data_IF_867219917772
#
_entry.id   IF_867219917772
#
_cell.length_a   1.000
_cell.length_b   1.000
_cell.length_c   1.000
_cell.angle_alpha   90.00
_cell.angle_beta   90.00
_cell.angle_gamma   90.00
#
_symmetry.space_group_name_H-M   'P 1'
#
loop_
_entity.id
_entity.type
_entity.pdbx_description
1 polymer ?
#
# COMPACT_ATOMS: atom_id res chain seq x y z
N UNK A 1 -20.83 -20.19 4.35
CA UNK A 1 -19.70 -20.01 3.55
C UNK A 1 -19.85 -19.18 3.28
N UNK A 2 -18.56 -18.16 4.26
CA UNK A 2 -18.68 -16.87 4.51
C UNK A 2 -16.90 -17.04 4.94
N UNK A 3 -16.57 -16.53 3.61
CA UNK A 3 -14.80 -16.55 4.09
C UNK A 3 -13.88 -15.61 4.42
N UNK A 4 -14.97 -14.42 4.98
CA UNK A 4 -14.22 -13.68 5.49
C UNK A 4 -14.55 -13.83 7.24
N UNK A 5 -13.50 -13.90 8.04
CA UNK A 5 -13.40 -14.56 9.13
C UNK A 5 -12.30 -15.19 9.29
N UNK A 6 -11.28 -14.32 10.20
CA UNK A 6 -10.40 -14.58 10.92
C UNK A 6 -9.08 -14.15 9.85
N UNK A 7 -8.77 -14.93 9.04
CA UNK A 7 -7.06 -14.86 8.16
C UNK A 7 -6.29 -13.62 7.62
N UNK A 8 -7.57 -12.45 7.84
CA UNK A 8 -6.20 -11.29 7.33
C UNK A 8 -6.17 -10.34 8.62
N UNK A 9 -6.07 -10.55 9.38
CA UNK A 9 -5.83 -10.46 11.02
C UNK A 9 -5.47 -11.15 11.75
N UNK A 10 -3.93 -11.64 11.65
CA UNK A 10 -3.35 -12.40 12.98
C UNK A 10 -2.58 -11.58 13.11
N UNK A 11 -2.52 -10.84 14.64
CA UNK A 11 -2.45 -11.43 16.15
C UNK A 11 -3.43 -10.35 17.01
N UNK A 12 -4.29 -10.94 17.09
CA UNK A 12 -4.93 -10.76 18.84
C UNK A 12 -6.03 -11.70 19.37
N UNK A 13 -5.81 -12.38 19.44
CA UNK A 13 -6.72 -13.59 20.47
C UNK A 13 -5.66 -13.98 21.36
N UNK A 14 -6.08 -13.43 22.63
CA UNK A 14 -5.16 -13.59 23.59
C UNK A 14 -5.49 -15.03 24.20
N UNK A 15 -5.07 -16.00 24.46
CA UNK A 15 -5.30 -17.41 24.94
C UNK A 15 -3.76 -17.07 25.77
N UNK A 16 -4.30 -17.53 26.97
CA UNK A 16 -3.24 -17.40 28.02
C UNK A 16 -3.04 -18.65 28.35
N UNK A 17 -2.29 -19.60 27.16
CA UNK A 17 -1.18 -20.87 27.59
C UNK A 17 -0.65 -21.27 26.64
N UNK A 18 0.64 -20.24 25.89
CA UNK A 18 1.49 -20.97 25.16
C UNK A 18 2.62 -19.95 25.28
N UNK A 19 3.97 -20.32 25.81
CA UNK A 19 5.02 -19.04 25.77
C UNK A 19 5.62 -19.42 24.45
N UNK A 20 6.47 -18.60 23.98
CA UNK A 20 6.87 -18.77 23.08
C UNK A 20 6.92 -19.09 21.45
N UNK A 21 7.14 -18.02 20.97
CA UNK A 21 8.35 -17.29 20.10
C UNK A 21 7.17 -16.21 18.98
N UNK A 22 7.80 -14.51 19.96
CA UNK A 22 6.93 -13.32 19.08
C UNK A 22 8.17 -13.19 18.14
N UNK A 23 7.51 -13.59 17.00
CA UNK A 23 8.54 -13.54 15.77
C UNK A 23 7.96 -11.72 15.05
N UNK A 24 8.61 -10.98 15.98
CA UNK A 24 7.93 -9.51 15.29
C UNK A 24 8.57 -9.09 14.19
N UNK A 25 7.90 -9.08 13.23
CA UNK A 25 8.97 -8.79 11.85
C UNK A 25 9.58 -7.58 12.02
N UNK A 26 10.67 -7.63 12.28
CA UNK A 26 11.85 -6.56 12.48
C UNK A 26 12.25 -5.04 11.28
N UNK A 27 11.76 -4.30 11.71
CA UNK A 27 12.43 -3.40 10.74
C UNK A 27 13.37 -2.90 10.35
N UNK A 28 14.69 -3.64 9.09
CA UNK A 28 15.57 -3.92 8.77
C UNK A 28 16.14 -2.83 7.94
N UNK A 29 15.32 -2.52 7.49
CA UNK A 29 15.16 -1.09 6.57
C UNK A 29 14.54 0.51 6.89
N UNK A 30 14.67 1.26 6.85
CA UNK A 30 14.16 2.58 6.86
C UNK A 30 12.57 2.46 6.12
N UNK A 31 11.19 2.88 6.99
CA UNK A 31 9.89 2.99 6.38
C UNK A 31 9.64 3.95 4.84
N UNK A 32 10.48 4.04 4.16
CA UNK A 32 10.03 5.38 2.79
C UNK A 32 8.70 5.38 2.27
N UNK A 33 8.20 7.06 2.49
CA UNK A 33 6.43 7.05 1.84
C UNK A 33 7.03 8.27 1.37
N UNK A 34 5.80 8.73 0.39
CA UNK A 34 5.38 9.64 -0.27
C UNK A 34 4.11 10.46 -0.10
N UNK A 35 4.26 11.47 0.08
CA UNK A 35 2.89 13.07 0.77
C UNK A 35 1.67 12.39 -0.22
N UNK A 36 0.48 11.94 -0.01
CA UNK A 36 -0.59 12.09 -0.93
C UNK A 36 -0.55 13.39 -1.79
N UNK A 37 -0.61 14.54 -1.59
CA UNK A 37 -0.13 15.86 -2.06
C UNK A 37 0.81 15.30 -3.32
N UNK A 38 2.02 15.50 -2.83
CA UNK A 38 3.32 15.11 -3.82
C UNK A 38 2.13 13.72 -5.08
N UNK A 39 1.89 12.57 -4.33
CA UNK A 39 1.53 11.79 -5.37
C UNK A 39 0.41 11.93 -6.05
N UNK A 40 -0.53 12.83 -5.53
CA UNK A 40 -1.55 13.57 -6.60
C UNK A 40 -1.11 14.37 -7.61
N UNK A 41 0.07 14.77 -7.63
CA UNK A 41 0.95 15.88 -8.88
C UNK A 41 1.88 14.62 -9.61
N UNK A 42 1.78 13.26 -8.94
CA UNK A 42 2.80 12.64 -10.14
C UNK A 42 1.72 12.27 -11.30
N UNK A 43 2.60 12.48 -12.47
CA UNK A 43 2.51 12.28 -13.47
C UNK A 43 2.75 10.88 -14.48
N UNK A 44 4.40 10.75 -13.65
CA UNK A 44 4.65 9.07 -14.16
C UNK A 44 5.32 8.57 -12.65
N UNK A 45 5.38 7.50 -12.39
CA UNK A 45 5.79 6.66 -11.20
C UNK A 45 7.49 6.60 -11.50
N UNK A 46 8.43 7.20 -10.51
CA UNK A 46 9.85 7.35 -10.32
C UNK A 46 10.10 6.07 -9.42
N UNK A 47 11.19 5.63 -10.21
CA UNK A 47 11.99 4.86 -8.69
C UNK A 47 12.25 5.86 -7.47
N UNK A 48 12.88 4.85 -6.13
CA UNK A 48 12.87 5.51 -5.06
C UNK A 48 14.20 6.06 -5.07
N UNK A 49 14.87 5.51 -6.01
CA UNK A 49 16.25 6.64 -5.68
C UNK A 49 16.15 8.25 -6.19
N UNK A 50 15.18 8.07 -7.47
CA UNK A 50 14.33 9.30 -8.28
C UNK A 50 13.87 10.04 -7.56
N UNK A 51 12.74 9.61 -6.69
CA UNK A 51 12.23 10.22 -5.62
C UNK A 51 12.93 11.09 -4.25
N UNK A 52 14.10 9.82 -4.01
CA UNK A 52 14.80 10.90 -3.26
C UNK A 52 15.43 11.52 -3.41
N UNK A 53 16.20 11.62 -4.60
CA UNK A 53 17.25 13.01 -4.53
C UNK A 53 16.36 14.03 -5.51
N UNK A 54 15.02 13.77 -5.49
CA UNK A 54 14.23 14.78 -6.13
C UNK A 54 13.64 15.84 -4.01
N UNK A 55 13.65 14.95 -3.35
CA UNK A 55 13.61 15.40 -2.01
C UNK A 55 12.07 14.83 -1.34
N UNK A 56 10.94 14.19 -2.96
CA UNK A 56 10.18 13.63 -2.57
C UNK A 56 9.85 12.42 -1.76
N UNK A 57 10.31 11.36 -1.86
CA UNK A 57 10.24 10.80 -0.81
C UNK A 57 11.09 11.19 0.77
N UNK A 58 10.46 10.32 1.31
CA UNK A 58 10.22 10.75 3.12
C UNK A 58 11.10 9.27 4.00
N UNK A 59 11.74 9.38 5.20
CA UNK A 59 11.63 8.29 5.43
C UNK A 59 10.30 9.02 6.86
N UNK A 60 9.47 7.58 7.00
CA UNK A 60 7.88 7.96 7.89
C UNK A 60 8.70 8.01 9.40
N UNK A 61 7.99 9.56 9.64
CA UNK A 61 7.93 9.08 11.12
C UNK A 61 6.77 9.58 11.73
N UNK A 62 6.28 8.26 12.66
CA UNK A 62 5.09 8.10 13.16
C UNK A 62 4.22 9.83 13.55
N UNK A 63 5.22 10.76 14.35
CA UNK A 63 4.45 11.83 14.65
C UNK A 63 3.97 12.62 13.66
N UNK A 64 4.19 12.66 12.28
CA UNK A 64 3.96 13.09 11.49
C UNK A 64 2.85 13.09 10.38
N UNK A 65 2.05 12.32 10.91
CA UNK A 65 0.95 11.63 10.62
C UNK A 65 0.54 10.16 10.44
N UNK A 66 -0.23 10.01 9.29
CA UNK A 66 -0.69 8.65 8.84
C UNK A 66 -0.14 7.83 7.68
N UNK A 67 0.14 6.71 7.63
CA UNK A 67 0.56 5.94 5.99
C UNK A 67 -0.42 5.03 6.25
N UNK A 68 -0.57 5.11 4.47
CA UNK A 68 -1.47 4.11 3.80
C UNK A 68 -0.75 3.11 2.75
N UNK A 69 -0.85 2.16 3.21
CA UNK A 69 0.26 0.51 2.55
C UNK A 69 -0.83 0.46 1.49
N UNK A 70 -0.41 0.86 0.15
CA UNK A 70 -1.10 0.20 -1.41
C UNK A 70 -0.11 -1.08 -1.68
N UNK A 71 -1.18 -1.57 -1.51
CA UNK A 71 -1.14 -3.15 -2.04
C UNK A 71 -1.44 -3.08 -4.06
N UNK A 72 -0.61 -3.77 -4.89
CA UNK A 72 -1.24 -3.44 -6.21
C UNK A 72 -0.62 -4.61 -6.73
N UNK A 73 -0.60 -5.28 -8.07
CA UNK A 73 -0.21 -6.16 -8.93
C UNK A 73 0.92 -4.78 -9.86
N UNK A 74 2.11 -5.60 -10.48
CA UNK A 74 3.08 -5.09 -11.40
C UNK A 74 1.99 -5.55 -12.58
N UNK A 75 2.16 -4.66 -13.58
CA UNK A 75 1.61 -4.70 -14.94
C UNK A 75 2.34 -4.70 -15.79
N UNK A 76 3.51 -4.58 -15.64
CA UNK A 76 4.71 -5.29 -16.58
C UNK A 76 6.25 -5.79 -16.02
N UNK A 77 6.98 -6.01 -16.84
CA UNK A 77 8.07 -6.70 -16.61
C UNK A 77 9.20 -6.22 -15.61
N UNK A 78 9.02 -4.42 -16.25
CA UNK A 78 10.27 -3.84 -15.16
C UNK A 78 9.64 -2.51 -14.48
N UNK A 79 8.13 -2.34 -14.90
CA UNK A 79 7.79 -1.01 -14.13
C UNK A 79 6.54 -1.73 -13.62
N UNK A 80 5.86 -1.29 -12.46
CA UNK A 80 4.56 -1.40 -11.96
C UNK A 80 3.87 -1.36 -12.37
N UNK A 81 3.74 0.00 -13.41
CA UNK A 81 2.41 0.64 -14.09
C UNK A 81 2.53 1.34 -14.99
N UNK A 82 3.23 1.05 -16.59
CA UNK A 82 3.98 1.69 -17.07
C UNK A 82 2.91 2.59 -17.98
N UNK A 83 1.68 2.41 -17.65
CA UNK A 83 0.85 3.38 -18.11
C UNK A 83 -0.32 4.64 -17.17
N UNK A 84 0.37 4.12 -16.30
CA UNK A 84 -0.51 5.08 -14.64
C UNK A 84 -2.02 4.73 -14.30
N UNK A 85 -2.04 3.31 -15.21
CA UNK A 85 -3.43 3.01 -15.39
C UNK A 85 -3.91 2.49 -13.86
N UNK A 86 -3.42 2.06 -13.31
CA UNK A 86 -3.88 1.75 -11.43
C UNK A 86 -3.50 3.23 -10.75
N UNK A 87 -2.22 3.58 -10.47
CA UNK A 87 -2.02 4.72 -9.61
C UNK A 87 -2.71 5.87 -10.16
N UNK A 88 -3.35 6.18 -11.51
CA UNK A 88 -4.98 7.38 -11.70
C UNK A 88 -5.95 6.75 -11.21
N UNK A 89 -6.16 5.34 -10.80
CA UNK A 89 -7.44 5.25 -10.46
C UNK A 89 -7.34 5.33 -8.82
N UNK A 90 -6.07 4.80 -8.05
CA UNK A 90 -5.92 5.53 -6.41
C UNK A 90 -5.92 7.03 -6.76
N UNK A 91 -5.32 8.02 -7.56
CA UNK A 91 -5.72 9.60 -7.34
C UNK A 91 -6.95 9.79 -7.63
N UNK A 92 -7.57 9.65 -8.59
CA UNK A 92 -8.79 9.73 -8.54
C UNK A 92 -9.64 9.68 -6.92
N UNK A 93 -9.59 8.41 -6.70
CA UNK A 93 -10.17 7.46 -4.82
C UNK A 93 -10.42 8.46 -4.02
N UNK A 94 -8.41 8.65 -4.04
CA UNK A 94 -7.90 10.33 -2.98
C UNK A 94 -8.61 11.18 -3.51
N UNK A 95 -8.96 11.75 -4.53
CA UNK A 95 -9.33 13.08 -4.69
C UNK A 95 -10.45 13.03 -4.59
N UNK A 96 -11.20 12.10 -4.86
CA UNK A 96 -13.01 11.98 -4.61
C UNK A 96 -13.21 11.81 -2.39
N UNK A 97 -12.30 11.10 -1.87
CA UNK A 97 -12.06 11.12 -0.32
C UNK A 97 -12.07 12.39 -0.05
N UNK A 98 -11.12 13.21 -0.54
CA UNK A 98 -10.80 14.69 -0.05
C UNK A 98 -11.62 15.84 -0.45
N UNK A 99 -12.33 15.32 -0.91
CA UNK A 99 -13.86 16.55 -1.75
C UNK A 99 -15.11 16.16 -0.63
N UNK A 100 -14.91 15.25 0.05
CA UNK A 100 -15.57 14.72 0.96
C UNK A 100 -16.97 13.94 0.14
N UNK A 101 -16.41 13.50 -0.96
CA UNK A 101 -17.56 12.49 -1.51
C UNK A 101 -17.09 11.19 -0.63
N UNK A 102 -18.33 10.11 -0.47
CA UNK A 102 -18.07 8.71 0.10
C UNK A 102 -16.83 7.65 -1.13
N UNK A 103 -16.25 6.82 -0.55
CA UNK A 103 -15.40 5.96 -1.03
C UNK A 103 -16.80 5.03 -1.49
N UNK A 104 -16.51 4.79 -3.02
CA UNK A 104 -17.58 3.74 -3.25
C UNK A 104 -16.46 2.65 -3.18
N UNK A 105 -16.32 1.57 -2.30
CA UNK A 105 -16.47 0.41 -2.63
C UNK A 105 -16.62 -0.15 -3.44
N UNK A 106 -16.24 -0.19 -4.64
CA UNK A 106 -16.29 -0.77 -6.06
C UNK A 106 -14.64 -1.45 -6.51
N UNK A 107 -15.01 -2.43 -6.78
CA UNK A 107 -13.79 -3.54 -7.24
C UNK A 107 -11.92 -3.21 -7.43
N UNK A 108 -11.85 -2.07 -7.07
CA UNK A 108 -10.12 -1.19 -6.80
C UNK A 108 -9.84 -0.57 -5.67
N UNK A 109 -10.68 -0.65 -4.73
CA UNK A 109 -10.03 -0.03 -3.85
C UNK A 109 -10.96 -0.64 -2.14
N UNK A 110 -10.20 -1.25 -1.59
CA UNK A 110 -10.44 -1.83 -0.25
C UNK A 110 -9.55 -1.23 0.80
N UNK A 111 -9.82 -0.21 1.80
CA UNK A 111 -9.84 0.19 2.59
C UNK A 111 -9.95 -0.45 3.87
N UNK A 112 -9.12 -0.70 4.42
CA UNK A 112 -8.99 -1.30 5.51
C UNK A 112 -8.49 -0.87 6.97
N UNK A 113 -9.16 -0.59 7.81
CA UNK A 113 -8.95 -0.11 9.16
C UNK A 113 -9.55 -1.07 10.27
N UNK A 114 -8.94 -2.04 10.92
CA UNK A 114 -9.92 -2.97 11.40
C UNK A 114 -11.57 -3.55 10.75
N UNK A 115 -12.44 -3.26 11.99
CA UNK A 115 -13.51 -4.20 11.51
C UNK A 115 -14.53 -2.99 10.62
N UNK A 116 -14.25 -1.77 10.49
CA UNK A 116 -15.12 -1.01 9.66
C UNK A 116 -14.37 -0.62 7.63
N UNK A 117 -15.70 -1.23 6.79
CA UNK A 117 -15.01 -1.16 6.03
C UNK A 117 -15.70 0.46 5.23
N UNK A 118 -15.29 1.57 5.60
CA UNK A 118 -16.59 2.65 5.69
C UNK A 118 -15.59 3.54 6.49
N UNK A 119 -14.54 4.19 6.31
CA UNK A 119 -13.72 5.24 6.97
C UNK A 119 -14.27 6.29 6.25
N UNK A 120 -14.59 7.58 7.05
CA UNK A 120 -15.03 8.69 6.91
C UNK A 120 -13.73 9.14 5.84
N UNK A 121 -13.91 10.08 5.24
CA UNK A 121 -13.33 11.31 4.60
C UNK A 121 -12.61 12.00 5.76
N UNK A 122 -13.15 12.37 6.76
CA UNK A 122 -12.78 13.29 8.18
C UNK A 122 -11.93 12.27 8.69
N UNK A 123 -11.67 10.60 8.75
CA UNK A 123 -10.36 9.80 9.30
C UNK A 123 -9.63 10.27 8.22
N UNK A 124 -9.44 10.26 7.30
CA UNK A 124 -8.37 10.32 6.33
C UNK A 124 -7.43 11.85 6.36
N UNK A 125 -8.08 12.57 6.62
CA UNK A 125 -7.80 14.39 6.72
C UNK A 125 -7.61 14.88 8.13
N UNK A 126 -7.70 14.00 8.77
CA UNK A 126 -6.95 14.67 10.64
C UNK A 126 -6.03 14.53 10.58
N UNK A 127 -5.48 14.08 9.95
CA UNK A 127 -3.92 14.23 10.23
C UNK A 127 -3.45 14.16 8.43
N UNK A 128 -2.10 14.86 8.45
CA UNK A 128 -1.26 14.48 7.14
C UNK A 128 -1.11 13.30 6.71
N UNK A 129 -1.10 12.75 5.13
CA UNK A 129 -1.41 11.40 4.95
C UNK A 129 -0.33 10.89 4.12
N UNK A 130 0.11 9.83 4.25
CA UNK A 130 1.28 9.56 3.15
C UNK A 130 0.98 7.94 2.88
N UNK A 131 1.85 7.91 1.88
CA UNK A 131 1.81 6.61 0.63
C UNK A 131 2.88 5.86 0.55
N UNK A 132 2.99 4.33 1.16
CA UNK A 132 3.53 3.60 0.91
C UNK A 132 3.29 3.06 -0.31
N UNK A 133 4.09 2.25 -1.70
CA UNK A 133 4.19 1.86 -2.61
C UNK A 133 5.14 1.15 -3.08
N UNK A 134 5.63 0.04 -3.21
CA UNK A 134 6.78 -0.36 -3.48
C UNK A 134 7.65 -0.68 -4.40
N UNK A 135 7.32 0.14 -4.94
CA UNK A 135 8.41 0.62 -6.52
C UNK A 135 8.96 1.96 -5.92
N UNK A 136 8.52 2.61 -5.18
CA UNK A 136 9.11 3.94 -5.11
C UNK A 136 9.74 3.75 -3.03
N UNK A 137 8.74 3.06 -2.44
CA UNK A 137 9.22 2.58 -0.95
C UNK A 137 10.48 1.78 -1.09
N UNK A 138 10.63 1.37 -1.91
CA UNK A 138 11.74 -0.15 -1.96
C UNK A 138 13.06 0.74 -2.63
N UNK A 139 14.23 0.81 -2.73
CA UNK A 139 15.36 1.02 -3.61
C UNK A 139 15.28 -0.24 -5.02
N UNK A 140 15.45 0.39 -5.80
CA UNK A 140 15.21 -0.08 -7.07
C UNK A 140 17.21 -0.51 -7.59
N UNK A 141 17.96 0.12 -7.48
CA UNK A 141 19.33 -0.07 -7.96
C UNK A 141 20.14 -0.81 -6.56
N UNK A 142 20.02 -1.06 -5.65
CA UNK A 142 20.77 -1.49 -4.94
C UNK A 142 19.96 -3.10 -4.12
N UNK A 143 20.41 -4.17 -4.88
CA UNK A 143 19.80 -5.36 -4.33
C UNK A 143 19.41 -5.86 -2.98
N UNK A 144 20.61 -5.40 -2.03
CA UNK A 144 20.79 -5.84 -0.84
C UNK A 144 19.59 -4.85 -0.17
N UNK A 145 19.76 -3.41 -0.38
CA UNK A 145 18.22 -2.80 0.35
C UNK A 145 17.47 -3.03 -0.09
N UNK A 146 17.28 -3.63 -1.15
CA UNK A 146 15.95 -3.84 -1.54
C UNK A 146 15.65 -5.21 -0.87
N UNK A 147 16.21 -6.32 -0.85
CA UNK A 147 16.21 -7.45 -0.44
C UNK A 147 15.85 -6.88 1.65
N UNK A 148 16.34 -6.11 2.31
CA UNK A 148 16.38 -5.04 3.59
C UNK A 148 14.71 -5.00 3.40
N UNK A 149 14.43 -4.29 2.81
CA UNK A 149 13.38 -3.37 2.54
C UNK A 149 12.09 -4.30 2.32
N UNK A 150 11.84 -5.27 1.39
CA UNK A 150 11.26 -6.43 1.03
C UNK A 150 10.97 -6.97 2.25
N UNK A 151 12.00 -7.52 3.24
CA UNK A 151 11.97 -7.79 4.20
C UNK A 151 11.04 -7.32 5.53
N UNK A 152 11.67 -5.89 5.67
CA UNK A 152 10.59 -5.49 6.32
C UNK A 152 9.30 -4.74 5.67
N UNK A 153 8.82 -5.54 4.62
CA UNK A 153 6.68 -5.16 4.73
C UNK A 153 6.28 -5.22 5.74
N UNK A 154 6.10 -6.96 6.38
CA UNK A 154 5.41 -6.60 7.53
C UNK A 154 4.88 -5.85 8.31
N UNK A 155 6.54 -5.27 9.04
CA UNK A 155 6.43 -3.84 9.68
C UNK A 155 6.04 -2.64 9.15
N UNK A 156 5.96 -2.49 7.94
CA UNK A 156 5.06 -1.52 7.13
C UNK A 156 3.94 -1.58 7.23
N UNK A 157 3.20 -2.75 7.38
CA UNK A 157 2.23 -2.80 7.26
C UNK A 157 1.49 -3.09 8.62
N UNK A 158 1.88 -3.32 10.12
CA UNK A 158 1.94 -2.98 11.08
C UNK A 158 2.04 -1.80 11.44
N UNK A 159 2.76 -0.71 11.14
CA UNK A 159 3.18 0.90 10.96
C UNK A 159 1.73 1.92 10.47
N UNK A 160 1.44 0.86 9.22
CA UNK A 160 0.56 1.68 8.48
C UNK A 160 -1.10 1.79 9.19
N UNK A 161 -1.59 2.64 9.30
CA UNK A 161 -3.18 3.27 9.57
C UNK A 161 -4.19 2.04 8.88
N UNK A 162 -3.61 2.42 7.64
CA UNK A 162 -4.31 1.80 6.18
C UNK A 162 -4.11 1.23 5.19
N UNK A 163 -4.76 -0.30 5.02
CA UNK A 163 -4.28 -0.87 3.77
C UNK A 163 -5.32 -0.78 2.65
N UNK A 164 -4.81 -0.43 1.39
CA UNK A 164 -5.32 -0.32 0.56
C UNK A 164 -5.36 -1.73 -0.52
N UNK A 165 -6.51 -2.54 -0.92
CA UNK A 165 -5.89 -3.56 -1.93
C UNK A 165 -6.34 -2.48 -3.62
N UNK A 166 -5.25 -1.83 -4.61
CA UNK A 166 -5.30 -1.06 -5.36
C UNK A 166 -5.60 -1.96 -6.69
N UNK A 167 -6.85 -2.87 -6.96
CA UNK A 167 -7.43 -3.57 -8.01
C UNK A 167 -7.71 -3.58 -9.37
N UNK A 168 -7.82 -2.44 -9.90
CA UNK A 168 -8.68 -1.90 -10.75
C UNK A 168 -8.28 -3.18 -11.93
N UNK A 169 -9.26 -2.99 -12.78
CA UNK A 169 -9.38 -4.54 -14.04
C UNK A 169 -8.47 -3.60 -15.16
N UNK A 170 -7.37 -3.93 -15.38
CA UNK A 170 -6.59 -4.03 -16.13
C UNK A 170 -5.56 -5.10 -17.02
N UNK A 171 -4.57 -5.00 -18.05
CA UNK A 171 -4.29 -5.46 -18.80
C UNK A 171 -2.72 -5.72 -18.76
N UNK A 172 -2.20 -6.78 -18.30
CA UNK A 172 -0.39 -6.85 -18.44
C UNK A 172 -0.01 -6.38 -19.41
N UNK A 173 0.93 -5.20 -19.23
CA UNK A 173 1.69 -5.16 -20.56
C UNK A 173 2.20 -5.53 -21.32
N UNK A 174 3.37 -6.70 -21.15
CA UNK A 174 3.78 -7.17 -21.59
C UNK A 174 3.31 -8.88 -22.41
N UNK A 175 2.43 -9.49 -20.65
CA UNK A 175 1.66 -10.85 -21.22
C UNK A 175 0.53 -10.76 -21.92
N UNK A 176 0.18 -9.54 -21.99
CA UNK A 176 -1.53 -9.28 -21.91
C UNK A 176 -2.70 -10.41 -21.35
N UNK A 177 -2.06 -10.58 -19.54
CA UNK A 177 -2.91 -11.29 -19.09
C UNK A 177 -4.13 -10.18 -18.24
N UNK A 178 -4.96 -10.62 -18.01
CA UNK A 178 -6.24 -9.26 -17.24
C UNK A 178 -5.76 -9.32 -15.54
N UNK A 179 -5.75 -8.43 -15.35
CA UNK A 179 -5.17 -8.13 -13.47
C UNK A 179 -6.77 -7.54 -13.18
N UNK A 180 -6.86 -8.22 -12.17
CA UNK A 180 -8.38 -8.29 -11.15
C UNK A 180 -8.16 -8.36 -9.89
N UNK A 181 -9.06 -8.06 -9.48
CA UNK A 181 -9.43 -8.62 -8.01
C UNK A 181 -8.83 -10.08 -7.50
N UNK A 182 -9.63 -10.83 -8.21
CA UNK A 182 -9.31 -12.27 -7.96
C UNK A 182 -7.74 -12.78 -8.44
N UNK A 183 -7.23 -11.90 -9.28
CA UNK A 183 -5.86 -12.44 -9.37
C UNK A 183 -4.80 -11.75 -8.69
N UNK A 184 -5.70 -10.62 -8.20
CA UNK A 184 -4.68 -10.45 -6.75
C UNK A 184 -4.78 -10.73 -5.30
N UNK A 185 -5.78 -11.26 -5.26
CA UNK A 185 -6.17 -12.11 -4.01
C UNK A 185 -5.52 -13.34 -5.00
N UNK A 186 -5.42 -14.33 -5.86
CA UNK A 186 -5.01 -15.64 -5.77
C UNK A 186 -3.83 -15.51 -5.70
N UNK A 187 -2.87 -14.18 -5.64
CA UNK A 187 -1.23 -14.07 -5.84
C UNK A 187 -1.13 -13.36 -4.03
N UNK A 188 -1.90 -13.34 -3.52
CA UNK A 188 -1.81 -12.97 -2.13
C UNK A 188 -1.57 -11.05 -2.23
N UNK A 189 -1.11 -10.21 -1.27
CA UNK A 189 -0.97 -9.02 -1.07
C UNK A 189 0.16 -8.12 -1.20
N UNK A 190 1.38 -8.88 -1.48
CA UNK A 190 2.64 -8.90 -1.98
C UNK A 190 3.04 -9.54 -2.73
#
# INVERSE_FOLDING_TARGET
MNIFGKDVFFMRSYDASLQDVEDFAEEQFPMYVVSVETALLMQELMPHEALLKEGMLLEFEDDRGHAMFVSHQWAGEHHPDPGMAQFKELQVSLRNVMAGTKMISGTAFELYSGQQSVISSEELLIQPLFLWYDFFSCPQWSDSHRALAIGSIPAYVERCRFFVALCPPIWHSASGKPLTRKSWTDRGWC
#
